data_IF_684672461636
#
_entry.id   IF_684672461636
#
_cell.length_a   1.000
_cell.length_b   1.000
_cell.length_c   1.000
_cell.angle_alpha   90.00
_cell.angle_beta   90.00
_cell.angle_gamma   90.00
#
_symmetry.space_group_name_H-M   'P 1'
#
loop_
_entity.id
_entity.type
_entity.pdbx_description
1 polymer ?
#
# COMPACT_ATOMS: atom_id res chain seq x y z
N UNK A 1 -6.75 -6.77 -0.29
CA UNK A 1 -5.94 -5.42 -1.23
C UNK A 1 -6.56 -5.73 -2.89
N UNK A 2 -6.81 -4.18 -3.47
CA UNK A 2 -6.86 -3.96 -4.69
C UNK A 2 -5.55 -4.15 -5.61
N UNK A 3 -5.63 -4.05 -7.11
CA UNK A 3 -4.77 -3.60 -7.62
C UNK A 3 -4.65 -5.13 -8.56
N UNK A 4 -4.04 -4.74 -10.13
CA UNK A 4 -4.05 -5.67 -11.30
C UNK A 4 -2.91 -6.59 -10.90
N UNK A 5 -1.46 -6.26 -10.97
CA UNK A 5 -0.64 -6.53 -11.31
C UNK A 5 0.11 -7.85 -9.78
N UNK A 6 -0.97 -9.35 -10.17
CA UNK A 6 -0.90 -9.84 -8.73
C UNK A 6 0.42 -11.20 -9.23
N UNK A 7 1.00 -11.38 -8.48
CA UNK A 7 1.86 -12.41 -8.89
C UNK A 7 1.42 -14.00 -8.82
N UNK A 8 1.53 -14.51 -9.84
CA UNK A 8 1.79 -15.74 -10.17
C UNK A 8 2.50 -16.65 -9.06
N UNK A 9 2.14 -17.14 -8.18
CA UNK A 9 2.80 -17.59 -7.20
C UNK A 9 3.45 -18.89 -7.22
N UNK A 10 3.00 -19.87 -8.24
CA UNK A 10 3.25 -21.22 -8.53
C UNK A 10 4.73 -20.91 -9.25
N UNK A 11 4.83 -20.03 -9.70
CA UNK A 11 6.10 -19.24 -10.99
C UNK A 11 7.25 -18.48 -10.56
N UNK A 12 6.71 -18.29 -9.09
CA UNK A 12 7.37 -16.79 -7.89
C UNK A 12 8.14 -18.18 -7.19
N UNK A 13 9.93 -18.09 -7.47
CA UNK A 13 10.78 -18.69 -6.90
C UNK A 13 10.60 -18.35 -5.35
N UNK A 14 11.62 -18.93 -4.63
CA UNK A 14 10.88 -18.51 -2.81
C UNK A 14 11.91 -16.85 -2.82
N UNK A 15 13.23 -17.05 -3.45
CA UNK A 15 13.63 -15.79 -3.11
C UNK A 15 12.39 -14.70 -3.70
N UNK A 16 12.25 -14.57 -4.53
CA UNK A 16 11.07 -13.58 -5.56
C UNK A 16 10.16 -13.10 -4.01
N UNK A 17 9.50 -14.59 -4.10
CA UNK A 17 8.39 -14.66 -2.44
C UNK A 17 8.92 -13.50 -1.66
N UNK A 18 10.05 -13.63 -1.06
CA UNK A 18 10.56 -12.85 -0.23
C UNK A 18 10.91 -11.75 0.08
N UNK A 19 11.29 -11.13 -1.31
CA UNK A 19 11.33 -10.06 -1.94
C UNK A 19 10.32 -9.49 -1.90
N UNK A 20 9.01 -10.21 -2.46
CA UNK A 20 7.77 -9.33 -2.70
C UNK A 20 6.93 -8.82 -1.63
N UNK A 21 7.45 -9.95 -0.40
CA UNK A 21 6.63 -10.22 1.17
C UNK A 21 7.61 -8.43 2.03
N UNK A 22 8.87 -8.34 1.47
CA UNK A 22 9.51 -7.34 2.38
C UNK A 22 8.97 -5.71 1.22
N UNK A 23 8.98 -5.57 -0.10
CA UNK A 23 8.29 -4.35 -0.29
C UNK A 23 6.49 -4.89 0.16
N UNK A 24 6.04 -5.61 -0.05
CA UNK A 24 4.44 -5.55 0.52
C UNK A 24 4.39 -5.22 2.01
N UNK A 25 5.35 -5.83 3.23
CA UNK A 25 5.50 -5.37 4.38
C UNK A 25 5.89 -3.99 4.71
N UNK A 26 6.74 -3.32 3.59
CA UNK A 26 7.17 -2.08 4.09
C UNK A 26 6.20 -1.48 3.56
N UNK A 27 5.35 -1.33 2.52
CA UNK A 27 4.27 -0.66 2.33
C UNK A 27 3.26 -0.77 3.15
N UNK A 28 2.85 -1.67 3.63
CA UNK A 28 1.57 -1.45 4.77
C UNK A 28 2.22 -0.68 6.07
N UNK A 29 3.59 -0.78 6.10
CA UNK A 29 4.26 -0.04 7.40
C UNK A 29 4.40 1.06 7.41
N UNK A 30 4.75 1.25 6.00
CA UNK A 30 4.57 3.26 5.64
C UNK A 30 3.58 3.84 5.70
N UNK A 31 2.28 2.86 5.23
CA UNK A 31 0.81 3.58 5.28
C UNK A 31 0.85 3.79 6.91
N UNK A 32 0.93 2.55 7.57
CA UNK A 32 0.79 2.63 9.05
C UNK A 32 1.77 3.90 9.61
N UNK A 33 2.59 4.19 9.15
CA UNK A 33 3.37 5.25 10.38
C UNK A 33 3.23 6.78 9.69
N UNK A 34 2.71 6.70 8.18
CA UNK A 34 2.34 8.27 7.87
C UNK A 34 1.14 8.11 7.50
N UNK A 35 0.31 7.73 7.66
CA UNK A 35 -1.78 8.01 7.54
C UNK A 35 -2.18 7.27 8.44
N UNK A 36 -1.61 6.65 9.82
CA UNK A 36 -2.32 5.88 10.52
C UNK A 36 -2.87 4.40 10.70
N UNK A 37 -3.20 3.50 11.39
CA UNK A 37 -3.68 2.09 11.31
C UNK A 37 -4.55 1.52 10.48
N UNK A 38 -5.69 2.19 10.34
CA UNK A 38 -6.65 2.13 9.11
C UNK A 38 -6.13 2.81 7.64
N UNK A 39 -5.04 3.10 7.33
CA UNK A 39 -4.22 3.42 5.81
C UNK A 39 -3.76 2.18 5.60
N UNK A 40 -3.33 1.20 6.77
CA UNK A 40 -3.24 -0.15 6.01
C UNK A 40 -4.28 -1.22 5.41
N UNK A 41 -5.25 -0.78 5.18
CA UNK A 41 -6.52 -1.50 4.76
C UNK A 41 -6.27 -1.22 3.15
N UNK A 42 -5.79 -0.18 2.82
CA UNK A 42 -5.47 0.43 1.23
C UNK A 42 -4.03 -0.15 0.68
N UNK A 43 -3.78 -1.39 1.59
CA UNK A 43 -2.29 -1.72 0.76
C UNK A 43 -2.79 -2.26 -0.51
N UNK A 44 -1.74 -2.31 -1.60
CA UNK A 44 -2.23 -2.79 -2.99
C UNK A 44 -0.89 -3.01 -4.01
N UNK A 45 -1.38 -4.02 -4.53
CA UNK A 45 -0.11 -4.67 -5.51
C UNK A 45 0.92 -3.54 -6.35
N UNK A 46 -0.24 -2.75 -7.17
CA UNK A 46 0.09 -2.02 -8.11
C UNK A 46 1.35 -0.64 -7.05
N UNK A 47 0.68 -0.44 -5.94
CA UNK A 47 1.78 0.46 -5.02
C UNK A 47 3.17 -0.46 -4.52
N UNK A 48 2.94 -1.66 -4.59
CA UNK A 48 4.20 -2.25 -4.77
C UNK A 48 5.11 -2.63 -5.62
N UNK A 49 4.87 -2.30 -6.85
CA UNK A 49 5.60 -2.26 -7.86
C UNK A 49 5.95 -0.91 -8.12
N UNK A 50 5.88 0.00 -7.27
CA UNK A 50 6.31 1.14 -7.40
C UNK A 50 7.31 1.19 -6.67
N UNK A 51 7.39 0.89 -5.09
CA UNK A 51 8.45 0.74 -4.07
C UNK A 51 9.04 -0.56 -4.71
N UNK A 52 9.25 -1.32 -6.04
CA UNK A 52 10.22 -2.28 -6.36
C UNK A 52 10.87 -1.61 -7.40
N UNK A 53 10.30 -1.22 -8.15
CA UNK A 53 10.36 0.11 -9.38
C UNK A 53 11.99 1.01 -8.78
N UNK A 54 11.24 2.09 -8.15
CA UNK A 54 12.57 2.85 -6.97
C UNK A 54 13.04 2.17 -6.52
N UNK A 55 13.54 1.01 -6.14
CA UNK A 55 14.74 0.25 -5.12
C UNK A 55 15.78 -0.15 -6.69
N UNK A 56 15.26 -0.27 -7.74
CA UNK A 56 15.92 -1.08 -9.04
C UNK A 56 16.34 0.18 -9.16
N UNK A 57 15.69 1.47 -9.84
CA UNK A 57 16.47 2.48 -10.22
C UNK A 57 17.53 3.38 -9.22
N UNK A 58 17.30 3.67 -7.89
CA UNK A 58 18.25 3.91 -7.20
C UNK A 58 19.56 3.11 -6.63
N UNK A 59 19.13 1.88 -6.69
CA UNK A 59 19.90 0.71 -5.87
C UNK A 59 20.11 0.56 -4.53
N UNK A 60 20.63 -0.41 -4.57
CA UNK A 60 20.46 -0.75 -3.14
C UNK A 60 20.97 0.28 -2.43
N UNK A 61 20.49 1.11 -1.65
CA UNK A 61 21.11 1.90 -0.32
C UNK A 61 21.25 1.53 1.12
N UNK A 62 22.34 1.99 1.84
CA UNK A 62 22.53 1.63 3.25
C UNK A 62 21.00 2.32 3.98
N UNK A 63 20.59 1.53 4.25
CA UNK A 63 19.04 1.81 5.23
C UNK A 63 18.11 1.70 4.44
N UNK A 64 18.10 0.78 3.32
CA UNK A 64 17.01 0.45 2.37
C UNK A 64 16.17 -0.47 2.92
N UNK A 65 16.05 -0.68 3.67
CA UNK A 65 16.04 -2.41 4.62
C UNK A 65 15.77 -1.72 6.15
N UNK A 66 15.30 -2.79 6.76
CA UNK A 66 14.60 -2.53 8.42
C UNK A 66 14.28 -4.21 8.54
N UNK A 67 14.31 -4.61 9.74
CA UNK A 67 14.11 -5.78 10.31
C UNK A 67 12.73 -5.08 11.10
N UNK A 68 11.25 -5.79 10.50
CA UNK A 68 9.89 -5.32 11.31
C UNK A 68 9.89 -6.68 12.43
N UNK A 69 9.19 -5.52 13.30
CA UNK A 69 8.45 -6.63 14.50
C UNK A 69 7.81 -7.78 14.13
N UNK A 70 7.18 -8.74 15.45
CA UNK A 70 5.84 -9.53 14.30
C UNK A 70 4.93 -8.82 13.97
N UNK A 71 4.54 -9.87 13.29
CA UNK A 71 3.58 -9.43 12.20
C UNK A 71 2.34 -10.80 12.29
N UNK A 72 0.77 -10.33 12.37
CA UNK A 72 -0.53 -11.32 12.42
C UNK A 72 -0.07 -12.03 11.41
N UNK A 73 -0.09 -11.19 10.19
CA UNK A 73 -0.15 -11.69 8.91
C UNK A 73 0.87 -12.53 8.48
N UNK A 74 1.71 -12.36 9.24
CA UNK A 74 2.95 -13.66 8.92
C UNK A 74 3.41 -14.64 10.05
N UNK A 75 1.98 -14.89 10.43
CA UNK A 75 1.90 -15.66 11.81
C UNK A 75 3.16 -15.62 13.24
N UNK A 76 3.26 -14.20 13.24
CA UNK A 76 4.00 -13.58 14.49
C UNK A 76 5.04 -13.71 14.49
N UNK A 77 5.73 -13.52 12.82
CA UNK A 77 7.25 -13.73 12.58
C UNK A 77 7.64 -12.17 12.39
N UNK A 78 9.25 -12.06 12.72
CA UNK A 78 9.87 -10.67 11.78
C UNK A 78 10.08 -10.78 10.63
N UNK A 79 10.55 -9.96 10.12
CA UNK A 79 10.83 -9.70 8.49
C UNK A 79 12.14 -8.80 8.11
N UNK A 80 13.13 -8.95 7.10
CA UNK A 80 13.57 -7.70 6.67
C UNK A 80 12.31 -7.17 5.26
N UNK A 81 12.22 -6.04 5.97
CA UNK A 81 10.97 -5.10 4.78
C UNK A 81 11.85 -4.03 4.04
N UNK A 82 11.52 -3.54 3.50
CA UNK A 82 11.87 -1.99 2.34
C UNK A 82 11.27 -1.37 3.18
N UNK A 83 12.55 0.02 3.51
CA UNK A 83 11.70 1.13 3.57
C UNK A 83 12.49 2.52 3.32
N UNK A 84 12.16 3.70 3.35
CA UNK A 84 12.45 4.97 2.45
C UNK A 84 11.82 5.23 1.56
N UNK A 85 12.17 5.71 0.24
CA UNK A 85 11.50 6.52 -0.93
C UNK A 85 10.15 5.23 -1.53
N UNK A 86 10.76 4.68 -2.26
CA UNK A 86 10.38 3.73 -2.86
C UNK A 86 9.02 3.09 -1.95
N UNK A 87 9.04 2.79 -0.58
CA UNK A 87 7.63 2.25 0.22
C UNK A 87 6.93 3.82 0.62
N UNK A 88 7.30 4.95 0.74
CA UNK A 88 6.66 6.08 0.56
C UNK A 88 6.00 6.41 -0.50
N UNK A 89 6.89 6.35 -1.89
CA UNK A 89 6.08 6.95 -2.83
C UNK A 89 4.74 5.58 -2.95
N UNK A 90 5.01 4.29 -2.68
CA UNK A 90 4.10 3.85 -2.61
C UNK A 90 2.84 3.50 -1.73
N UNK A 91 2.79 4.09 -1.01
CA UNK A 91 2.18 4.42 0.23
C UNK A 91 1.09 5.75 -0.35
N UNK A 92 2.04 6.66 -0.93
CA UNK A 92 1.19 7.83 -1.66
C UNK A 92 0.19 7.22 -2.95
N UNK A 93 1.34 6.57 -3.32
CA UNK A 93 0.40 6.41 -5.00
C UNK A 93 -1.09 5.21 -4.21
N UNK A 94 -1.33 4.29 -3.16
CA UNK A 94 -2.09 3.41 -2.60
C UNK A 94 -2.99 4.49 -2.23
N UNK A 95 -2.85 6.00 -1.53
CA UNK A 95 -4.31 6.06 -1.36
C UNK A 95 -4.52 6.99 -2.18
N UNK A 96 -3.71 7.12 -3.18
CA UNK A 96 -5.06 7.51 -4.45
C UNK A 96 -5.45 7.31 -5.39
N UNK A 97 -5.00 5.74 -5.20
CA UNK A 97 -5.58 4.65 -6.12
C UNK A 97 -6.86 4.48 -5.20
N UNK A 98 -6.55 4.35 -3.95
CA UNK A 98 -8.19 3.47 -2.98
C UNK A 98 -8.70 4.77 -2.92
N UNK A 99 -8.63 6.25 -2.98
CA UNK A 99 -9.44 7.30 -2.83
C UNK A 99 -10.35 7.24 -4.01
N UNK A 100 -9.79 6.97 -5.39
CA UNK A 100 -10.20 6.92 -6.66
C UNK A 100 -11.24 5.62 -6.57
N UNK A 101 -10.53 4.76 -6.08
CA UNK A 101 -11.81 3.10 -6.40
C UNK A 101 -12.77 3.85 -5.47
N UNK A 102 -12.62 4.38 -3.85
CA UNK A 102 -13.97 4.51 -3.16
C UNK A 102 -14.88 5.31 -3.91
N UNK A 103 -14.51 6.45 -4.62
CA UNK A 103 -15.39 7.57 -5.50
C UNK A 103 -15.83 6.52 -6.53
N UNK A 104 -15.63 5.44 -7.06
CA UNK A 104 -15.73 5.22 -8.32
C UNK A 104 -17.01 4.25 -7.75
N UNK A 105 -16.77 3.63 -7.07
CA UNK A 105 -17.76 2.56 -6.00
C UNK A 105 -19.21 3.58 -5.20
N UNK A 106 -19.16 4.75 -5.02
CA UNK A 106 -19.94 5.69 -4.68
C UNK A 106 -21.00 6.15 -5.42
N UNK A 107 -19.96 6.59 -6.96
CA UNK A 107 -20.76 7.23 -7.98
C UNK A 107 -21.51 5.70 -8.42
N UNK A 108 -20.49 4.41 -8.29
CA UNK A 108 -21.59 3.23 -9.12
C UNK A 108 -22.81 3.09 -8.16
N UNK A 109 -22.98 3.26 -7.24
CA UNK A 109 -23.59 2.82 -6.02
C UNK A 109 -23.40 1.46 -5.32
N UNK A 110 -22.53 0.91 -5.70
CA UNK A 110 -22.54 -0.54 -5.07
C UNK A 110 -22.80 -0.87 -3.61
N UNK A 111 -23.56 -1.96 -3.87
CA UNK A 111 -24.08 -2.55 -2.36
C UNK A 111 -24.42 -1.39 -1.29
N UNK A 112 -23.79 -1.73 0.59
CA UNK A 112 -23.73 -0.34 1.33
C UNK A 112 -23.28 1.12 0.81
N UNK A 113 -22.79 1.15 -0.27
CA UNK A 113 -22.61 2.56 -0.95
C UNK A 113 -23.49 3.27 -1.70
N UNK A 114 -24.80 2.35 -1.64
CA UNK A 114 -26.42 2.74 -2.62
C UNK A 114 -26.49 3.69 -1.39
N UNK A 115 -26.53 3.28 -0.17
CA UNK A 115 -27.02 3.92 1.11
C UNK A 115 -26.22 5.46 1.74
N UNK A 116 -26.85 6.55 1.05
CA UNK A 116 -26.49 7.93 1.41
C UNK A 116 -25.60 8.21 2.84
N UNK A 117 -26.21 7.63 3.84
CA UNK A 117 -24.80 7.85 5.29
C UNK A 117 -23.60 7.20 4.52
N UNK A 118 -23.59 5.85 4.01
CA UNK A 118 -22.37 5.34 3.94
C UNK A 118 -21.51 5.53 3.27
N UNK A 119 -22.19 6.19 1.92
CA UNK A 119 -21.75 7.09 0.73
C UNK A 119 -20.87 8.43 1.28
N UNK A 120 -21.88 9.55 2.26
CA UNK A 120 -21.27 10.62 2.91
C UNK A 120 -19.59 10.11 3.69
N UNK A 121 -19.94 9.01 4.33
CA UNK A 121 -18.62 9.16 4.85
C UNK A 121 -17.62 8.38 4.17
N UNK A 122 -17.59 7.35 3.42
CA UNK A 122 -16.62 7.03 2.25
C UNK A 122 -15.93 7.80 1.37
N UNK A 123 -17.08 8.80 1.06
CA UNK A 123 -16.85 10.21 0.42
C UNK A 123 -15.18 11.05 1.17
N UNK A 124 -15.98 11.08 2.91
CA UNK A 124 -15.04 11.68 3.95
C UNK A 124 -13.41 11.17 3.68
N UNK A 125 -13.64 9.77 3.52
CA UNK A 125 -12.53 9.02 3.88
C UNK A 125 -11.37 9.18 2.52
N UNK A 126 -12.13 9.03 1.16
CA UNK A 126 -11.97 8.91 0.04
C UNK A 126 -10.77 10.33 0.00
N UNK A 127 -11.61 11.49 0.47
CA UNK A 127 -11.11 12.56 0.26
C UNK A 127 -9.82 12.70 1.28
N UNK A 128 -9.37 12.55 2.47
CA UNK A 128 -8.31 12.26 3.79
C UNK A 128 -7.26 11.69 2.38
N UNK A 129 -7.56 10.49 1.77
CA UNK A 129 -6.68 9.90 1.58
C UNK A 129 -6.18 10.25 0.10
N UNK A 130 -6.86 10.97 -0.55
CA UNK A 130 -6.76 12.09 -1.81
C UNK A 130 -5.63 12.86 -1.41
N UNK A 131 -5.67 13.64 -0.10
CA UNK A 131 -5.22 14.52 0.37
C UNK A 131 -3.51 14.27 0.35
N UNK A 132 -3.85 12.90 1.53
CA UNK A 132 -2.77 12.70 1.82
C UNK A 132 -1.51 11.83 0.68
N UNK A 133 -2.47 11.07 -0.08
CA UNK A 133 -1.55 10.46 -0.95
C UNK A 133 -0.97 11.88 -1.89
N UNK A 134 -1.72 12.39 -2.39
CA UNK A 134 -0.95 14.04 -3.27
C UNK A 134 0.06 14.70 -2.55
N UNK A 135 0.07 14.90 -1.56
CA UNK A 135 1.35 15.26 0.01
C UNK A 135 2.66 14.30 -0.11
N UNK A 136 2.20 13.02 0.01
CA UNK A 136 3.20 12.05 0.30
C UNK A 136 3.93 11.78 -1.21
N UNK A 137 3.28 12.68 -2.42
CA UNK A 137 4.03 12.16 -4.01
C UNK A 137 5.23 13.69 -4.59
N UNK A 138 4.63 14.52 -3.54
CA UNK A 138 5.12 15.82 -3.62
C UNK A 138 6.48 16.02 -2.83
N UNK A 139 6.57 15.58 -1.61
CA UNK A 139 7.44 15.18 -0.74
C UNK A 139 8.78 14.17 -1.09
#
# INVERSE_FOLDING_TARGET
>A
MFGIVRPCSHRLGDRFKSEWMAHLCGLCLALRRDHGQLARVVTNYDGLLISVLTEAQLGRSEGGRRTAGPCALRGMRTASVAQGEGARLAAAVSLVLAAAKVRDHVADRDGLLARRPVALAARKVAAGWGRAGAAGGAA
#
